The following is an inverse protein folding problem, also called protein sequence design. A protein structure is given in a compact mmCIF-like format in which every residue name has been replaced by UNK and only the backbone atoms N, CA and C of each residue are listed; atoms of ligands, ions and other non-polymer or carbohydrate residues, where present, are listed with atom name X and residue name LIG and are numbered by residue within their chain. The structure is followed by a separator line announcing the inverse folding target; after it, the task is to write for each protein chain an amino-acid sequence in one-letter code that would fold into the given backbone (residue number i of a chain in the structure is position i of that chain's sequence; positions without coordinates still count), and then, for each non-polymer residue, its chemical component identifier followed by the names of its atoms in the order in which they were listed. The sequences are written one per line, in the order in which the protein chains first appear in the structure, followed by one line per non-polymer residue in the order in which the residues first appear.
data_IF_841528634050
#
_entry.id   IF_841528634050
#
_cell.length_a   1.000
_cell.length_b   1.000
_cell.length_c   1.000
_cell.angle_alpha   90.00
_cell.angle_beta   90.00
_cell.angle_gamma   90.00
#
_symmetry.space_group_name_H-M   'P 1'
#
loop_
_entity.id
_entity.type
_entity.pdbx_description
1 polymer ?
#
# COMPACT_ATOMS: atom_id res chain seq x y z
N UNK A 1 -14.20 1.24 -10.62
CA UNK A 1 -14.46 2.03 -9.41
C UNK A 1 -13.22 1.02 -8.52
N UNK A 2 -13.26 1.68 -7.58
CA UNK A 2 -12.70 0.88 -6.34
C UNK A 2 -14.24 0.02 -6.00
N UNK A 3 -15.07 0.94 -5.92
CA UNK A 3 -16.16 0.54 -4.99
C UNK A 3 -17.24 -0.61 -5.81
N UNK A 4 -17.26 -1.08 -7.03
CA UNK A 4 -17.39 -2.38 -7.67
C UNK A 4 -16.87 -3.40 -7.75
N UNK A 5 -16.12 -3.77 -6.30
CA UNK A 5 -15.46 -4.44 -5.82
C UNK A 5 -16.84 -5.71 -5.04
N UNK A 6 -17.09 -6.85 -5.43
CA UNK A 6 -18.19 -7.30 -4.81
C UNK A 6 -18.04 -8.57 -4.06
N UNK A 7 -18.69 -9.13 -2.98
CA UNK A 7 -18.85 -10.07 -2.12
C UNK A 7 -19.98 -10.71 -2.50
N UNK A 8 -19.93 -12.43 -2.29
CA UNK A 8 -20.93 -13.59 -3.16
C UNK A 8 -20.97 -14.36 -2.19
N UNK A 9 -21.17 -15.10 -2.05
CA UNK A 9 -21.12 -16.81 -1.47
C UNK A 9 -21.17 -18.03 -2.32
N UNK A 10 -20.30 -18.86 -2.47
CA UNK A 10 -20.02 -19.74 -3.04
C UNK A 10 -21.20 -20.84 -2.62
N UNK A 11 -22.15 -21.30 -4.05
CA UNK A 11 -22.92 -22.05 -3.56
C UNK A 11 -22.75 -23.64 -4.42
N UNK A 12 -21.57 -23.22 -4.99
CA UNK A 12 -21.45 -24.91 -5.21
C UNK A 12 -19.83 -24.53 -6.32
N UNK A 13 -19.17 -26.03 -5.78
CA UNK A 13 -17.63 -26.02 -6.17
C UNK A 13 -17.29 -27.20 -7.66
N UNK A 14 -16.93 -27.05 -8.56
CA UNK A 14 -17.05 -27.89 -9.44
C UNK A 14 -15.28 -27.93 -9.98
N UNK A 15 -14.19 -28.36 -9.49
CA UNK A 15 -12.54 -28.26 -10.09
C UNK A 15 -12.29 -26.97 -9.74
N UNK A 16 -12.08 -26.08 -11.15
CA UNK A 16 -11.30 -24.68 -10.95
C UNK A 16 -12.93 -23.37 -11.38
N UNK A 17 -14.30 -24.11 -11.23
CA UNK A 17 -15.21 -23.30 -11.43
C UNK A 17 -16.11 -23.45 -10.11
N UNK A 18 -16.01 -21.98 -9.41
CA UNK A 18 -17.28 -21.73 -8.65
C UNK A 18 -18.56 -21.40 -9.22
N UNK A 19 -19.79 -21.65 -8.40
CA UNK A 19 -20.75 -21.02 -9.07
C UNK A 19 -21.36 -20.00 -7.71
N UNK A 20 -21.72 -19.21 -7.96
CA UNK A 20 -22.35 -17.99 -7.16
C UNK A 20 -23.79 -18.16 -6.73
N UNK A 21 -24.09 -17.89 -4.98
CA UNK A 21 -25.57 -17.36 -4.83
C UNK A 21 -26.09 -16.92 -6.00
N UNK A 22 -25.53 -15.44 -6.30
CA UNK A 22 -26.06 -14.65 -7.07
C UNK A 22 -25.73 -13.76 -7.88
N UNK A 23 -25.69 -13.10 -9.30
CA UNK A 23 -25.13 -12.73 -10.42
C UNK A 23 -24.53 -11.63 -9.60
N UNK A 24 -23.01 -11.52 -10.45
CA UNK A 24 -22.35 -10.00 -10.03
C UNK A 24 -23.14 -9.07 -10.59
N UNK A 25 -23.20 -7.77 -10.27
CA UNK A 25 -23.63 -6.77 -10.71
C UNK A 25 -22.91 -5.80 -11.80
N UNK A 26 -21.34 -5.83 -11.52
CA UNK A 26 -21.03 -5.33 -12.36
C UNK A 26 -19.61 -6.03 -13.18
N UNK A 27 -19.18 -5.25 -14.47
CA UNK A 27 -18.25 -6.27 -15.06
C UNK A 27 -16.94 -6.45 -14.72
N UNK A 28 -16.73 -7.72 -14.02
CA UNK A 28 -15.39 -8.19 -14.08
C UNK A 28 -14.60 -8.55 -15.09
N UNK A 29 -13.28 -7.69 -15.66
CA UNK A 29 -12.65 -8.63 -16.54
C UNK A 29 -12.07 -9.57 -16.64
N UNK A 30 -11.81 -10.41 -17.33
CA UNK A 30 -11.20 -12.47 -16.95
C UNK A 30 -10.42 -12.54 -18.32
N UNK A 31 -9.43 -11.83 -18.34
CA UNK A 31 -8.29 -12.39 -19.79
C UNK A 31 -7.06 -11.62 -19.54
N UNK A 32 -6.54 -12.52 -20.19
CA UNK A 32 -4.60 -11.65 -20.34
C UNK A 32 -4.69 -10.75 -21.88
N UNK A 33 -4.75 -10.04 -22.22
CA UNK A 33 -5.07 -8.98 -23.58
C UNK A 33 -3.37 -8.40 -23.32
N UNK A 34 -2.84 -8.34 -24.59
CA UNK A 34 -1.62 -7.61 -24.85
C UNK A 34 -0.49 -7.96 -23.40
N UNK A 35 -0.92 -9.37 -23.77
CA UNK A 35 0.21 -9.75 -22.71
C UNK A 35 0.12 -9.22 -21.12
N UNK A 36 -0.63 -8.39 -21.16
CA UNK A 36 -0.82 -7.70 -20.08
C UNK A 36 -2.07 -8.53 -18.83
N UNK A 37 -2.03 -9.03 -17.56
CA UNK A 37 -2.77 -9.99 -17.34
C UNK A 37 -4.02 -9.36 -16.30
N UNK A 38 -5.29 -9.20 -16.81
CA UNK A 38 -6.47 -8.48 -16.37
C UNK A 38 -7.22 -8.86 -15.81
N UNK A 39 -7.06 -10.39 -15.59
CA UNK A 39 -8.41 -11.41 -14.95
C UNK A 39 -8.12 -10.69 -13.45
N UNK A 40 -9.62 -10.73 -13.12
CA UNK A 40 -10.12 -10.49 -11.67
C UNK A 40 -9.78 -11.06 -10.45
N UNK A 41 -9.46 -10.06 -9.50
CA UNK A 41 -9.34 -10.65 -8.39
C UNK A 41 -10.14 -11.58 -7.52
N UNK A 42 -9.81 -12.69 -6.58
CA UNK A 42 -10.97 -13.42 -6.16
C UNK A 42 -10.01 -14.00 -4.65
N UNK A 43 -10.87 -13.42 -4.13
CA UNK A 43 -10.38 -13.43 -2.67
C UNK A 43 -11.29 -13.80 -1.66
N UNK A 44 -10.66 -15.23 -0.66
CA UNK A 44 -11.93 -15.65 -0.14
C UNK A 44 -11.77 -15.19 1.30
N UNK A 45 -12.80 -14.83 1.60
CA UNK A 45 -13.10 -14.29 2.84
C UNK A 45 -13.44 -14.57 4.28
N UNK A 46 -13.96 -16.49 4.60
CA UNK A 46 -14.71 -16.85 5.18
C UNK A 46 -13.42 -17.69 5.88
N UNK A 47 -13.11 -17.99 7.54
CA UNK A 47 -12.27 -18.93 7.98
C UNK A 47 -12.70 -19.59 8.94
N UNK A 48 -12.12 -20.55 9.89
CA UNK A 48 -13.28 -21.09 10.97
C UNK A 48 -12.93 -20.63 12.07
N UNK A 49 -11.68 -20.03 12.30
CA UNK A 49 -11.73 -18.81 13.67
C UNK A 49 -12.25 -17.69 13.09
N UNK A 50 -12.73 -17.05 13.63
CA UNK A 50 -13.27 -15.85 13.67
C UNK A 50 -13.69 -15.36 14.82
N UNK A 51 -12.69 -13.98 14.28
CA UNK A 51 -12.72 -13.02 15.87
C UNK A 51 -12.89 -11.77 15.15
N UNK A 52 -14.38 -11.20 15.84
CA UNK A 52 -15.30 -9.89 15.18
C UNK A 52 -15.36 -9.54 16.62
N UNK A 53 -15.79 -8.12 15.90
CA UNK A 53 -16.66 -7.43 17.32
C UNK A 53 -18.52 -7.39 16.44
N UNK A 54 -19.32 -7.07 17.96
CA UNK A 54 -20.19 -7.52 17.97
C UNK A 54 -21.49 -6.42 16.76
N UNK A 55 -22.23 -6.92 16.11
CA UNK A 55 -22.93 -5.82 14.59
C UNK A 55 -22.91 -4.69 15.20
N UNK A 56 -23.70 -3.99 16.52
CA UNK A 56 -23.62 -2.80 17.02
C UNK A 56 -22.51 -1.84 16.62
N UNK A 57 -20.73 -2.44 16.28
CA UNK A 57 -20.31 -1.80 16.14
C UNK A 57 -20.04 -1.14 15.42
N UNK A 58 -21.21 -1.18 14.11
CA UNK A 58 -21.00 -0.29 13.07
C UNK A 58 -21.45 1.07 13.03
N UNK A 59 -22.50 1.01 14.61
CA UNK A 59 -23.14 2.36 14.73
C UNK A 59 -21.62 3.18 15.37
N UNK A 60 -20.70 3.18 15.94
CA UNK A 60 -19.57 3.89 16.61
C UNK A 60 -18.54 3.72 16.04
N UNK A 61 -18.22 2.43 15.33
CA UNK A 61 -17.24 1.94 14.61
C UNK A 61 -15.84 1.73 15.47
N UNK A 62 -16.86 1.06 16.18
CA UNK A 62 -16.04 0.88 17.47
C UNK A 62 -15.63 -1.05 17.64
N UNK A 63 -14.77 -1.23 17.05
CA UNK A 63 -14.13 -2.66 17.01
C UNK A 63 -13.32 -3.58 17.84
N UNK A 64 -13.15 -4.53 18.22
CA UNK A 64 -12.02 -5.28 18.64
C UNK A 64 -10.52 -4.86 17.77
N UNK A 65 -9.68 -4.75 18.61
CA UNK A 65 -7.94 -4.71 18.44
C UNK A 65 -7.19 -5.43 19.13
N UNK A 66 -6.14 -6.48 18.35
CA UNK A 66 -5.01 -6.82 18.69
C UNK A 66 -3.67 -6.37 18.74
N UNK A 67 -2.86 -6.43 19.72
CA UNK A 67 -1.58 -6.00 19.81
C UNK A 67 -0.65 -6.61 20.22
N UNK A 68 0.73 -6.86 19.95
CA UNK A 68 1.63 -7.40 20.98
C UNK A 68 2.48 -6.03 20.98
N UNK A 69 2.67 -6.40 22.05
CA UNK A 69 3.49 -4.97 22.94
C UNK A 69 5.05 -6.05 22.87
N UNK A 70 6.14 -4.71 23.30
CA UNK A 70 7.59 -5.08 23.72
C UNK A 70 7.44 -5.89 24.10
N UNK A 71 8.18 -7.54 24.10
CA UNK A 71 8.41 -8.49 24.81
C UNK A 71 7.78 -9.58 24.08
N UNK A 72 6.55 -9.60 23.50
CA UNK A 72 5.49 -10.61 22.91
C UNK A 72 6.10 -10.71 21.85
N UNK A 73 5.17 -12.05 21.40
CA UNK A 73 5.06 -12.97 19.74
C UNK A 73 3.58 -13.42 20.04
N UNK A 74 3.40 -13.31 18.79
CA UNK A 74 2.16 -13.01 18.13
C UNK A 74 2.47 -14.25 16.80
N UNK A 75 1.39 -14.92 16.59
CA UNK A 75 1.76 -15.90 15.18
C UNK A 75 0.16 -16.34 14.84
N UNK A 76 -0.56 -15.61 13.88
CA UNK A 76 -1.91 -15.44 13.08
C UNK A 76 -1.92 -16.26 11.95
N UNK A 77 -2.64 -17.67 12.21
CA UNK A 77 -3.16 -18.30 10.92
C UNK A 77 -4.37 -18.57 10.65
N UNK A 78 -4.91 -18.61 9.33
CA UNK A 78 -5.79 -18.91 9.29
C UNK A 78 -7.34 -18.31 9.61
N UNK A 79 -6.79 -16.92 10.26
CA UNK A 79 -8.04 -16.20 11.12
C UNK A 79 -9.00 -15.50 10.60
N UNK A 80 -10.16 -15.18 10.63
CA UNK A 80 -11.02 -14.09 9.79
C UNK A 80 -11.22 -13.10 11.28
N UNK A 81 -10.68 -11.74 10.59
CA UNK A 81 -10.62 -10.65 11.25
C UNK A 81 -11.81 -9.77 10.69
N UNK A 82 -12.76 -9.60 11.44
CA UNK A 82 -14.15 -8.41 10.77
C UNK A 82 -15.20 -7.62 12.02
N UNK A 83 -15.16 -6.67 11.38
CA UNK A 83 -14.96 -5.30 12.09
C UNK A 83 -14.83 -5.12 13.61
N UNK A 84 -13.25 -5.05 13.28
CA UNK A 84 -11.85 -4.78 14.36
C UNK A 84 -11.64 -3.50 13.54
N UNK A 85 -10.18 -2.98 14.56
CA UNK A 85 -10.13 -1.90 14.69
C UNK A 85 -11.31 -0.57 14.99
N UNK A 86 -10.66 0.34 15.52
CA UNK A 86 -11.14 1.34 15.92
C UNK A 86 -11.11 2.91 15.39
N UNK A 87 -12.09 3.52 14.45
CA UNK A 87 -12.29 4.62 13.77
C UNK A 87 -11.90 5.66 14.47
N UNK A 88 -11.24 6.56 14.52
CA UNK A 88 -10.42 7.52 14.66
C UNK A 88 -9.83 7.61 16.40
N UNK A 89 -9.56 6.46 16.53
CA UNK A 89 -8.44 5.73 17.65
C UNK A 89 -6.98 5.23 17.47
N UNK A 90 -5.99 6.43 17.50
CA UNK A 90 -4.44 5.97 17.28
C UNK A 90 -4.21 4.39 17.76
N UNK A 91 -3.93 4.01 16.79
CA UNK A 91 -2.95 2.54 17.45
C UNK A 91 -3.94 1.68 18.23
N UNK A 92 -5.26 1.16 17.29
CA UNK A 92 -6.56 0.33 17.49
C UNK A 92 -6.85 -0.05 15.98
N UNK A 93 -5.64 -1.41 16.37
CA UNK A 93 -6.10 -1.66 14.70
C UNK A 93 -6.27 -3.57 14.38
N UNK A 94 -7.11 -4.26 13.86
CA UNK A 94 -7.42 -5.71 13.45
C UNK A 94 -5.84 -6.04 14.11
N UNK A 95 -4.96 -5.57 13.34
CA UNK A 95 -3.46 -6.69 14.08
C UNK A 95 -2.30 -5.66 14.33
N UNK A 96 -1.82 -5.39 14.91
CA UNK A 96 -0.54 -4.46 15.75
C UNK A 96 0.57 -5.10 15.82
N UNK A 97 1.68 -5.23 15.78
CA UNK A 97 3.41 -5.29 15.75
C UNK A 97 3.68 -3.79 16.27
N UNK A 98 3.88 -3.96 17.93
CA UNK A 98 3.87 -2.31 18.69
C UNK A 98 5.18 -2.78 19.48
N UNK A 99 6.55 -1.90 18.27
CA UNK A 99 7.81 -2.28 18.48
C UNK A 99 8.26 -3.19 19.03
N UNK A 100 8.13 -4.26 18.80
CA UNK A 100 8.93 -5.90 18.58
C UNK A 100 10.42 -5.66 18.95
N UNK A 101 10.79 -5.15 18.19
CA UNK A 101 12.52 -4.77 17.38
C UNK A 101 12.31 -6.13 16.77
N UNK A 102 13.13 -6.95 16.87
CA UNK A 102 13.55 -8.10 16.56
C UNK A 102 12.23 -9.01 16.11
N UNK A 103 11.21 -9.17 15.18
CA UNK A 103 10.09 -10.25 15.03
C UNK A 103 10.32 -11.56 14.54
N UNK A 104 11.48 -11.94 13.91
CA UNK A 104 12.21 -13.37 13.10
C UNK A 104 11.17 -14.07 13.78
N UNK A 105 10.44 -15.04 12.69
CA UNK A 105 9.73 -15.81 12.67
C UNK A 105 8.19 -15.82 13.37
N UNK A 106 7.41 -14.53 13.40
CA UNK A 106 6.49 -13.77 13.88
C UNK A 106 5.78 -13.35 12.74
N UNK A 107 4.58 -13.86 12.90
CA UNK A 107 3.83 -13.66 11.72
C UNK A 107 2.02 -13.70 11.52
N UNK A 108 1.70 -12.87 10.44
CA UNK A 108 0.01 -13.26 10.30
C UNK A 108 -0.01 -13.98 8.43
N UNK A 109 -0.46 -15.05 8.71
CA UNK A 109 -0.15 -15.78 7.49
C UNK A 109 -1.91 -16.90 7.11
N UNK A 110 -2.01 -16.51 6.01
CA UNK A 110 -3.30 -17.44 5.30
C UNK A 110 -4.67 -16.66 6.08
N UNK A 111 -4.83 -15.19 6.11
CA UNK A 111 -6.08 -14.80 7.09
C UNK A 111 -6.70 -14.01 6.53
N UNK A 112 -8.17 -13.31 6.65
CA UNK A 112 -8.73 -12.84 5.73
C UNK A 112 -8.89 -11.23 7.21
N UNK A 113 -8.93 -10.22 6.73
CA UNK A 113 -9.13 -9.15 7.50
C UNK A 113 -9.97 -8.16 6.79
N UNK A 114 -11.47 -8.28 7.29
CA UNK A 114 -12.18 -7.42 6.22
C UNK A 114 -13.33 -6.85 7.36
N UNK A 115 -13.90 -5.70 6.57
CA UNK A 115 -14.74 -4.48 7.45
C UNK A 115 -14.55 -3.55 8.45
N UNK A 116 -13.38 -3.58 8.25
CA UNK A 116 -12.26 -2.62 9.31
C UNK A 116 -12.63 -1.44 9.55
N UNK A 117 -12.82 -0.51 10.75
CA UNK A 117 -12.84 0.41 11.32
C UNK A 117 -11.66 1.36 10.94
N UNK A 118 -10.28 1.09 10.77
CA UNK A 118 -9.07 1.29 10.55
C UNK A 118 -8.05 0.40 10.87
N UNK A 119 -7.29 0.55 9.47
CA UNK A 119 -6.27 0.02 8.95
C UNK A 119 -6.43 -1.85 8.96
N UNK A 120 -5.16 -2.78 8.52
CA UNK A 120 -5.77 -3.89 8.70
C UNK A 120 -4.15 -4.52 9.47
N UNK A 121 -3.66 -4.78 9.06
CA UNK A 121 -2.00 -5.23 9.64
C UNK A 121 -0.83 -3.96 9.62
N UNK A 122 -0.54 -3.54 11.04
CA UNK A 122 0.16 -2.26 11.39
C UNK A 122 1.54 -3.21 11.66
N UNK A 123 2.58 -2.77 11.52
CA UNK A 123 3.97 -2.97 11.61
C UNK A 123 4.34 -1.71 12.17
N UNK A 124 4.79 -1.71 13.39
CA UNK A 124 5.83 -0.35 14.44
C UNK A 124 6.73 -0.69 15.08
N UNK A 125 7.54 0.14 14.53
CA UNK A 125 8.93 -0.35 15.38
C UNK A 125 9.48 -1.85 15.29
N UNK A 126 9.23 -2.47 14.09
CA UNK A 126 8.98 -4.00 14.28
C UNK A 126 9.77 -4.44 13.21
N UNK A 127 10.86 -5.34 12.82
CA UNK A 127 11.67 -5.22 11.93
C UNK A 127 11.67 -7.53 11.92
N UNK A 128 11.79 -7.86 10.75
CA UNK A 128 12.37 -9.15 10.29
C UNK A 128 10.50 -10.36 10.37
N UNK A 129 9.90 -9.61 10.43
CA UNK A 129 8.05 -10.18 10.20
C UNK A 129 7.57 -10.30 9.14
N UNK A 130 6.97 -11.77 8.90
CA UNK A 130 6.30 -12.40 7.96
C UNK A 130 4.71 -11.81 7.89
N UNK A 131 4.59 -11.19 6.66
CA UNK A 131 3.33 -11.04 6.63
C UNK A 131 2.62 -11.92 5.10
N UNK A 132 2.07 -12.85 5.31
CA UNK A 132 1.54 -13.51 3.85
C UNK A 132 0.26 -13.85 3.44
N UNK A 133 0.20 -14.18 2.61
CA UNK A 133 -1.20 -14.50 1.71
C UNK A 133 -2.50 -14.57 2.69
N UNK A 134 -2.46 -12.94 3.11
CA UNK A 134 -3.60 -12.38 3.94
C UNK A 134 -4.42 -11.95 2.53
N UNK A 135 -6.11 -12.14 2.34
CA UNK A 135 -7.00 -11.25 1.98
C UNK A 135 -7.37 -10.47 2.78
N UNK A 136 -7.37 -8.61 2.37
CA UNK A 136 -8.35 -7.72 2.81
C UNK A 136 -9.26 -7.54 1.86
N UNK A 137 -10.49 -6.65 2.30
CA UNK A 137 -11.50 -6.30 2.08
C UNK A 137 -12.24 -5.20 2.39
N UNK A 138 -12.38 -3.72 2.15
CA UNK A 138 -13.55 -2.88 2.62
C UNK A 138 -12.90 -2.37 4.06
N UNK A 139 -11.58 -1.63 3.93
CA UNK A 139 -10.93 -1.51 5.16
C UNK A 139 -10.83 0.11 5.02
N UNK A 140 -11.22 1.04 6.28
CA UNK A 140 -10.49 2.73 6.49
C UNK A 140 -9.18 2.86 6.74
N UNK A 141 -8.89 3.50 5.99
CA UNK A 141 -7.37 4.09 6.21
C UNK A 141 -6.02 3.24 5.67
N UNK A 142 -5.01 3.32 5.21
CA UNK A 142 -3.67 2.47 5.15
C UNK A 142 -3.77 1.23 5.54
N UNK A 143 -3.71 -0.03 4.52
CA UNK A 143 -4.41 -0.89 4.83
C UNK A 143 -2.99 -2.09 5.52
N UNK A 144 -1.94 -2.36 4.97
CA UNK A 144 -0.88 -2.56 5.64
C UNK A 144 0.40 -1.76 5.66
N UNK A 145 0.31 -0.97 6.95
CA UNK A 145 1.06 0.29 7.52
C UNK A 145 2.03 -0.06 8.37
N UNK A 146 3.43 0.70 7.54
CA UNK A 146 4.58 0.73 8.31
C UNK A 146 4.63 2.28 8.93
N UNK A 147 4.84 1.90 10.06
CA UNK A 147 4.50 3.65 11.06
C UNK A 147 5.65 4.39 11.06
N UNK A 148 7.03 4.01 11.90
CA UNK A 148 7.54 5.03 12.02
C UNK A 148 9.30 5.15 10.86
N UNK A 149 9.21 3.95 9.69
CA UNK A 149 10.15 4.69 8.95
C UNK A 149 11.43 3.57 9.68
N UNK A 150 11.41 3.24 10.60
CA UNK A 150 12.80 2.31 11.30
C UNK A 150 12.21 0.98 10.59
N UNK A 151 11.42 0.33 10.56
CA UNK A 151 10.79 -0.73 9.54
C UNK A 151 11.65 -1.38 8.96
N UNK A 152 12.62 -2.32 9.05
CA UNK A 152 13.06 -2.96 7.84
C UNK A 152 13.43 -4.69 8.39
N UNK A 153 13.69 -5.18 7.10
CA UNK A 153 13.57 -6.71 7.43
C UNK A 153 12.31 -7.73 6.96
N UNK A 154 11.19 -6.30 6.75
CA UNK A 154 9.70 -7.48 6.88
C UNK A 154 9.72 -8.24 5.85
N UNK A 155 8.86 -9.07 5.53
CA UNK A 155 8.47 -9.72 4.15
C UNK A 155 6.55 -9.45 4.23
N UNK A 156 6.03 -8.89 2.93
CA UNK A 156 4.99 -9.06 2.47
C UNK A 156 4.67 -9.20 1.37
N UNK A 157 4.10 -10.75 1.34
CA UNK A 157 4.26 -11.50 0.20
C UNK A 157 2.68 -12.07 -0.15
N UNK A 158 2.23 -12.38 -1.09
CA UNK A 158 1.14 -12.70 -1.71
C UNK A 158 -0.05 -12.57 -1.19
N UNK A 159 -0.15 -11.03 -0.06
CA UNK A 159 -1.02 -10.32 -0.04
C UNK A 159 -1.78 -9.58 -1.19
N UNK A 160 -3.57 -9.79 -0.98
CA UNK A 160 -4.70 -9.28 -1.80
C UNK A 160 -5.13 -8.27 -0.76
N UNK A 161 -4.95 -6.96 -1.19
CA UNK A 161 -5.80 -6.05 -0.57
C UNK A 161 -6.51 -5.39 -1.54
N UNK A 162 -8.09 -5.14 -1.27
CA UNK A 162 -9.80 -4.96 -2.24
C UNK A 162 -10.28 -3.88 -1.36
N UNK A 163 -10.42 -3.10 -2.07
CA UNK A 163 -11.02 -1.74 -1.43
C UNK A 163 -10.36 -1.15 -0.06
N UNK A 164 -9.85 -0.30 -0.43
CA UNK A 164 -9.13 0.75 0.84
C UNK A 164 -9.33 1.96 0.90
N UNK A 165 -10.35 2.53 1.60
CA UNK A 165 -10.95 3.67 1.86
C UNK A 165 -10.39 5.05 2.71
N UNK A 166 -10.87 5.97 2.47
CA UNK A 166 -9.83 6.94 3.22
C UNK A 166 -10.99 7.28 4.89
N UNK A 167 -12.20 7.49 3.76
CA UNK A 167 -13.42 7.24 5.28
C UNK A 167 -14.14 6.49 5.47
N UNK A 168 -15.30 6.40 6.40
CA UNK A 168 -16.11 5.12 6.51
C UNK A 168 -17.23 5.11 5.16
N UNK A 169 -17.95 6.88 5.12
CA UNK A 169 -19.02 7.22 4.02
C UNK A 169 -18.50 8.50 3.75
N UNK A 170 -17.40 8.97 3.47
CA UNK A 170 -16.82 10.77 3.02
C UNK A 170 -16.12 10.03 1.56
N UNK A 171 -15.94 10.86 1.05
CA UNK A 171 -14.94 10.72 -0.24
C UNK A 171 -13.34 10.95 0.23
N UNK A 172 -12.13 10.55 0.02
CA UNK A 172 -11.18 11.02 0.41
C UNK A 172 -10.66 12.68 -0.34
N UNK A 173 -10.04 13.11 0.42
CA UNK A 173 -9.54 14.43 0.31
C UNK A 173 -8.23 14.56 -0.13
N UNK A 174 -7.75 13.78 -0.65
CA UNK A 174 -6.24 13.77 -1.17
C UNK A 174 -5.70 14.36 -1.74
N UNK A 175 -4.44 14.95 -1.47
CA UNK A 175 -2.95 15.49 -1.48
C UNK A 175 -2.42 15.45 -2.98
N UNK A 176 -3.09 15.48 -4.34
CA UNK A 176 -2.48 15.03 -5.27
C UNK A 176 -1.65 16.43 -6.22
N UNK A 177 -0.69 15.88 -7.06
CA UNK A 177 0.30 16.15 -7.96
C UNK A 177 -0.16 16.15 -9.22
N UNK A 178 -0.20 17.16 -9.92
CA UNK A 178 -0.23 16.95 -11.08
C UNK A 178 0.48 18.26 -12.13
N UNK A 179 0.61 17.83 -13.42
CA UNK A 179 0.97 18.74 -14.24
C UNK A 179 -0.40 19.95 -13.91
N UNK A 180 0.89 21.45 -14.17
CA UNK A 180 0.26 22.50 -13.65
C UNK A 180 -0.99 22.86 -15.04
N UNK A 181 -2.54 23.19 -14.54
CA UNK A 181 -3.27 23.34 -14.96
C UNK A 181 -4.23 22.00 -14.95
N UNK A 182 -3.54 20.77 -14.69
CA UNK A 182 -4.53 20.01 -14.94
C UNK A 182 -5.10 19.76 -13.31
N UNK A 183 -6.71 19.53 -13.36
CA UNK A 183 -7.34 19.30 -11.76
C UNK A 183 -7.85 20.74 -11.21
N UNK A 184 -8.27 21.56 -12.31
CA UNK A 184 -9.20 23.01 -11.73
C UNK A 184 -8.58 23.55 -10.85
N UNK A 185 -6.69 23.79 -10.58
CA UNK A 185 -6.36 24.39 -9.32
C UNK A 185 -6.55 23.41 -7.69
N UNK A 186 -6.92 22.64 -8.44
CA UNK A 186 -7.13 21.39 -7.00
C UNK A 186 -5.51 20.73 -6.73
N UNK A 187 -4.56 20.99 -8.16
CA UNK A 187 -3.59 20.20 -7.86
C UNK A 187 -2.62 21.13 -6.68
N UNK A 188 -2.05 20.66 -5.79
CA UNK A 188 -1.34 20.97 -4.47
C UNK A 188 -2.04 21.72 -3.40
N UNK A 189 -3.62 21.02 -3.53
CA UNK A 189 -4.45 21.02 -2.14
C UNK A 189 -4.07 20.57 -1.25
N UNK A 190 -3.58 20.83 -0.02
CA UNK A 190 -2.98 20.19 1.23
C UNK A 190 -4.04 20.39 2.30
N UNK A 191 -4.90 20.99 1.75
CA UNK A 191 -6.28 20.72 2.86
C UNK A 191 -6.56 19.92 3.71
N UNK A 192 -6.50 18.46 3.18
CA UNK A 192 -6.90 17.40 3.20
C UNK A 192 -5.94 16.60 4.69
N UNK A 193 -4.63 17.08 4.43
CA UNK A 193 -3.75 17.29 5.48
C UNK A 193 -3.93 17.21 6.84
N UNK A 194 -5.02 18.59 7.28
CA UNK A 194 -5.06 19.15 8.12
C UNK A 194 -6.71 18.66 8.52
N UNK A 195 -7.65 18.11 8.21
CA UNK A 195 -8.53 17.50 8.18
C UNK A 195 -8.76 17.09 9.53
N UNK A 196 -10.04 17.10 10.48
CA UNK A 196 -10.10 16.58 11.88
C UNK A 196 -10.73 15.63 12.15
N UNK A 197 -11.46 14.62 10.66
CA UNK A 197 -11.54 13.18 10.40
C UNK A 197 -10.71 12.71 10.46
N UNK A 198 -9.36 12.43 10.64
CA UNK A 198 -8.03 11.65 10.05
C UNK A 198 -7.14 11.35 11.17
N UNK A 199 -6.04 10.22 11.43
CA UNK A 199 -5.95 10.21 12.71
C UNK A 199 -4.16 10.34 12.38
N UNK A 200 -4.26 10.43 10.91
CA UNK A 200 -2.62 10.77 10.48
C UNK A 200 -2.31 11.60 9.32
N UNK A 201 -2.08 12.54 8.89
CA UNK A 201 -2.53 13.53 7.39
C UNK A 201 -2.40 12.92 5.98
N UNK A 202 -2.05 11.96 6.19
CA UNK A 202 -1.67 10.52 5.07
C UNK A 202 -3.28 10.19 4.86
N UNK A 203 -3.95 9.96 5.75
CA UNK A 203 -5.13 8.65 5.81
C UNK A 203 -6.03 9.47 4.59
N UNK A 204 -6.11 10.81 4.15
CA UNK A 204 -6.83 11.50 3.62
C UNK A 204 -6.55 11.05 1.85
N UNK A 205 -5.58 10.29 1.87
CA UNK A 205 -4.67 9.88 0.82
C UNK A 205 -4.66 8.21 1.15
N UNK A 206 -5.37 7.47 1.62
CA UNK A 206 -4.96 6.43 2.10
C UNK A 206 -4.34 5.25 0.84
N UNK A 207 -3.78 4.38 1.25
CA UNK A 207 -2.94 2.96 0.43
C UNK A 207 -3.27 1.76 0.93
N UNK A 208 -3.37 0.62 -0.07
CA UNK A 208 -3.73 -0.41 0.32
C UNK A 208 -1.98 -0.91 1.02
N UNK A 209 -1.24 -0.41 0.20
CA UNK A 209 0.33 -0.83 0.95
C UNK A 209 1.34 0.98 1.19
N UNK A 210 1.05 0.95 2.58
CA UNK A 210 2.08 2.66 3.25
C UNK A 210 3.50 2.05 3.75
N UNK A 211 4.35 2.23 2.93
CA UNK A 211 5.55 1.53 2.73
C UNK A 211 6.58 3.20 3.38
N UNK A 212 7.19 3.50 4.10
CA UNK A 212 7.79 4.22 4.94
C UNK A 212 9.33 3.81 4.92
N UNK A 213 9.38 2.97 4.70
CA UNK A 213 11.09 2.27 4.66
C UNK A 213 11.26 1.25 3.28
N UNK A 214 12.18 1.75 2.21
CA UNK A 214 12.10 0.96 1.36
C UNK A 214 13.43 -0.55 1.78
N UNK A 215 13.60 -0.65 2.73
CA UNK A 215 14.32 -2.04 3.04
C UNK A 215 13.32 -3.29 3.66
N UNK A 216 12.72 -3.78 2.92
CA UNK A 216 11.40 -4.66 3.35
C UNK A 216 10.99 -5.77 1.93
N UNK A 217 10.42 -6.46 1.95
CA UNK A 217 10.12 -7.16 0.75
C UNK A 217 8.86 -7.08 0.44
N UNK A 218 8.67 -6.94 -0.59
CA UNK A 218 7.46 -6.74 -1.40
C UNK A 218 7.41 -7.54 -2.71
N UNK A 219 6.49 -8.65 -2.61
CA UNK A 219 6.64 -9.53 -3.53
C UNK A 219 4.78 -9.92 -4.07
N UNK A 220 4.46 -10.46 -5.05
CA UNK A 220 3.38 -10.83 -5.78
C UNK A 220 2.26 -10.68 -5.05
N UNK A 221 2.36 -8.92 -4.27
CA UNK A 221 1.03 -8.68 -3.73
C UNK A 221 -0.34 -7.90 -4.48
N UNK A 222 -1.37 -7.75 -4.59
CA UNK A 222 -1.80 -6.97 -5.02
C UNK A 222 -2.71 -5.96 -4.36
N UNK A 223 -2.92 -4.86 -4.91
CA UNK A 223 -3.86 -3.74 -4.89
C UNK A 223 -4.88 -3.35 -5.88
N UNK A 224 -6.18 -4.02 -5.18
CA UNK A 224 -6.86 -4.13 -5.97
C UNK A 224 -7.99 -3.24 -5.66
N UNK A 225 -8.42 -1.74 -5.99
CA UNK A 225 -9.00 -0.58 -5.64
C UNK A 225 -8.99 0.18 -4.40
N UNK A 226 -8.01 0.69 -4.02
CA UNK A 226 -8.09 1.85 -3.50
C UNK A 226 -8.36 3.12 -3.82
N UNK A 227 -9.57 3.86 -2.85
CA UNK A 227 -10.09 5.23 -3.38
C UNK A 227 -8.94 6.27 -3.55
N UNK A 228 -7.58 6.19 -2.65
CA UNK A 228 -6.38 6.93 -3.71
C UNK A 228 -5.50 5.76 -4.27
N UNK A 229 -4.30 5.18 -3.04
CA UNK A 229 -3.05 4.54 -3.35
C UNK A 229 -2.95 3.33 -3.65
N UNK A 230 -2.42 2.55 -4.63
CA UNK A 230 -2.33 1.20 -4.43
C UNK A 230 -1.19 0.73 -3.34
N UNK A 231 0.30 1.28 -4.31
CA UNK A 231 1.28 0.90 -3.16
C UNK A 231 1.68 2.78 -3.29
N UNK A 232 2.41 2.74 -2.18
CA UNK A 232 2.83 4.19 -1.52
C UNK A 232 4.48 4.17 -0.69
N UNK A 233 5.60 4.34 -1.10
CA UNK A 233 6.73 4.20 -1.07
C UNK A 233 6.52 5.71 -0.32
N UNK A 234 6.29 6.46 0.73
CA UNK A 234 6.34 7.35 1.41
C UNK A 234 7.06 7.82 2.24
N UNK A 235 8.42 7.62 1.84
CA UNK A 235 9.54 7.66 2.51
C UNK A 235 9.87 9.10 3.32
N UNK A 236 10.09 9.33 4.41
CA UNK A 236 10.94 10.00 5.26
C UNK A 236 12.01 10.27 4.91
N UNK A 237 12.99 11.68 5.38
CA UNK A 237 14.33 11.51 5.51
C UNK A 237 15.11 10.59 6.45
N UNK A 238 14.16 10.96 7.89
CA UNK A 238 14.55 10.14 8.89
C UNK A 238 13.49 9.82 9.77
N UNK A 239 13.43 8.36 10.17
CA UNK A 239 12.23 8.05 11.03
C UNK A 239 11.58 9.28 11.99
N UNK A 240 10.40 9.01 11.74
CA UNK A 240 9.19 10.07 12.62
C UNK A 240 8.61 9.54 13.63
N UNK A 241 7.34 10.10 14.36
CA UNK A 241 6.94 9.60 15.36
C UNK A 241 7.80 8.94 16.34
N UNK A 242 7.19 7.70 17.42
CA UNK A 242 8.16 7.26 18.17
C UNK A 242 10.05 7.21 18.12
N UNK A 243 10.08 7.41 16.90
CA UNK A 243 11.35 7.09 17.00
C UNK A 243 12.22 8.37 16.33
N UNK A 244 11.07 9.37 16.44
CA UNK A 244 11.97 11.03 16.32
C UNK A 244 12.63 11.28 17.28
N UNK A 245 14.04 11.67 16.75
CA UNK A 245 15.16 12.16 17.52
C UNK A 245 15.92 11.50 18.20
N UNK A 246 15.97 10.10 17.82
CA UNK A 246 16.61 9.18 18.86
C UNK A 246 17.69 8.82 17.59
N UNK A 247 18.84 8.30 18.49
CA UNK A 247 20.00 7.73 18.06
C UNK A 247 19.95 6.81 17.17
N UNK A 248 18.11 5.73 17.07
CA UNK A 248 18.25 5.31 15.64
C UNK A 248 17.38 5.69 14.45
N UNK A 249 17.11 6.83 14.49
CA UNK A 249 16.76 8.04 13.85
C UNK A 249 17.62 8.51 12.90
N UNK A 250 18.85 9.04 13.48
CA UNK A 250 20.07 9.64 13.67
C UNK A 250 20.59 8.66 12.32
N UNK A 251 20.43 7.28 12.72
CA UNK A 251 21.51 6.58 11.20
C UNK A 251 20.67 5.84 10.56
N UNK A 252 19.38 6.47 10.87
CA UNK A 252 18.30 5.67 9.23
C UNK A 252 17.64 6.23 8.54
N UNK A 253 18.05 6.40 7.40
CA UNK A 253 17.98 7.34 6.14
C UNK A 253 17.43 5.97 5.24
N UNK A 254 15.82 6.36 5.35
CA UNK A 254 14.77 5.85 4.50
C UNK A 254 14.98 6.26 2.85
N UNK A 255 14.61 7.61 2.42
CA UNK A 255 15.73 8.63 1.47
C UNK A 255 16.44 8.19 0.80
N UNK A 256 17.62 7.13 1.11
CA UNK A 256 19.08 7.10 1.00
C UNK A 256 19.08 5.50 0.69
N UNK A 257 18.18 4.76 1.54
CA UNK A 257 18.47 3.26 1.86
C UNK A 257 17.87 2.90 0.07
N UNK A 258 18.22 1.72 -0.16
CA UNK A 258 18.13 0.75 -1.26
C UNK A 258 17.06 0.68 -0.95
N UNK A 259 16.29 0.31 -2.22
CA UNK A 259 15.12 -0.85 -2.02
C UNK A 259 15.52 -2.16 -2.27
N UNK A 260 14.83 -3.04 -1.24
CA UNK A 260 15.60 -4.51 -0.80
C UNK A 260 15.01 -5.22 -1.92
N UNK A 261 13.89 -5.23 -2.12
CA UNK A 261 12.81 -5.91 -2.84
C UNK A 261 11.21 -5.55 -3.15
N UNK A 262 11.36 -5.18 -4.40
CA UNK A 262 9.60 -5.13 -5.02
C UNK A 262 9.50 -5.95 -6.50
N UNK A 263 9.04 -6.81 -6.61
CA UNK A 263 8.65 -7.98 -7.23
C UNK A 263 6.93 -8.26 -7.65
N UNK A 264 6.93 -8.43 -9.44
CA UNK A 264 5.73 -9.40 -9.26
C UNK A 264 4.41 -8.19 -9.22
N UNK A 265 4.97 -7.23 -7.99
CA UNK A 265 3.21 -6.54 -7.42
C UNK A 265 2.05 -6.42 -8.39
N UNK A 266 0.60 -6.55 -8.39
CA UNK A 266 -0.46 -6.12 -9.12
C UNK A 266 -0.98 -4.92 -8.79
N UNK A 267 -1.19 -4.31 -9.07
CA UNK A 267 -2.12 -2.62 -8.53
C UNK A 267 -3.20 -2.00 -10.14
N UNK A 268 -4.24 -2.46 -9.73
CA UNK A 268 -5.32 -1.73 -10.47
C UNK A 268 -6.96 -1.63 -9.73
N UNK A 269 -7.32 -0.61 -10.65
CA UNK A 269 -9.08 -0.04 -10.46
C UNK A 269 -8.71 1.09 -9.12
N UNK A 270 -7.34 1.14 -8.74
CA UNK A 270 -7.06 2.41 -7.77
C UNK A 270 -6.94 3.88 -8.55
N UNK A 271 -7.26 5.05 -7.41
CA UNK A 271 -6.58 6.19 -8.26
C UNK A 271 -5.30 6.31 -8.55
N UNK A 272 -4.28 6.18 -7.80
CA UNK A 272 -3.45 5.95 -8.24
C UNK A 272 -2.54 4.60 -8.06
N UNK A 273 -1.92 3.84 -8.84
CA UNK A 273 -1.71 2.58 -9.04
C UNK A 273 0.00 2.52 -7.70
N UNK A 274 0.82 3.25 -7.87
CA UNK A 274 2.11 3.68 -7.51
C UNK A 274 2.88 4.39 -7.15
N UNK A 275 2.90 4.72 -6.18
CA UNK A 275 3.29 6.38 -5.45
C UNK A 275 4.93 6.38 -4.73
N UNK A 276 5.47 6.81 -5.68
CA UNK A 276 7.10 6.49 -5.00
C UNK A 276 7.74 8.36 -4.70
N UNK A 277 7.12 8.94 -4.10
CA UNK A 277 7.20 10.09 -3.57
C UNK A 277 6.74 10.39 -2.18
N UNK A 278 6.48 12.27 -2.18
CA UNK A 278 5.71 12.57 -0.73
C UNK A 278 5.63 11.74 0.51
N UNK A 279 6.79 12.32 0.71
CA UNK A 279 7.40 11.21 2.41
C UNK A 279 6.67 12.15 3.37
N UNK A 280 6.04 12.04 4.67
CA UNK A 280 5.75 12.21 5.83
C UNK A 280 7.04 13.58 6.35
N UNK A 281 6.88 14.39 6.61
CA UNK A 281 7.59 15.12 7.69
C UNK A 281 7.58 14.50 9.61
N UNK A 282 8.61 15.27 10.02
CA UNK A 282 8.31 15.11 11.67
C UNK A 282 6.49 15.34 12.13
N UNK A 283 6.06 16.16 11.97
CA UNK A 283 4.68 16.71 12.39
C UNK A 283 3.15 15.90 11.92
N UNK A 284 3.68 14.77 10.61
CA UNK A 284 3.19 13.70 9.81
C UNK A 284 2.26 14.37 8.61
N UNK A 285 2.71 15.59 8.51
CA UNK A 285 2.85 16.53 7.03
C UNK A 285 3.40 15.73 6.34
N UNK A 286 3.12 15.96 4.58
CA UNK A 286 3.56 14.96 3.58
C UNK A 286 3.96 15.79 2.58
N UNK A 287 4.75 15.70 1.82
CA UNK A 287 5.45 16.73 0.52
C UNK A 287 6.18 15.80 -0.27
N UNK A 288 6.56 16.11 -1.50
CA UNK A 288 7.74 16.04 -1.92
C UNK A 288 9.00 15.90 -2.11
N UNK A 289 9.44 14.51 -1.98
CA UNK A 289 10.63 14.53 -1.66
C UNK A 289 11.18 13.02 -2.52
N UNK A 290 12.22 13.65 -3.04
CA UNK A 290 13.23 12.90 -3.84
C UNK A 290 13.96 11.70 -3.05
N UNK A 291 14.25 10.07 -3.46
CA UNK A 291 14.89 9.42 -3.19
C UNK A 291 16.17 8.58 -3.85
N UNK A 292 17.27 8.49 -3.46
CA UNK A 292 18.18 8.44 -4.07
C UNK A 292 18.93 7.48 -3.01
N UNK A 293 19.28 6.28 -3.98
CA UNK A 293 20.13 4.68 -2.90
C UNK A 293 21.25 5.46 -3.10
N UNK A 294 21.95 5.05 -2.05
CA UNK A 294 23.60 5.13 -1.66
C UNK A 294 24.00 3.78 -1.15
N UNK A 295 24.99 3.64 -1.66
CA UNK A 295 26.16 2.18 -0.97
C UNK A 295 25.95 2.91 0.79
N UNK A 296 26.33 4.07 1.15
CA UNK A 296 26.16 4.09 2.66
C UNK A 296 24.85 5.14 2.87
N UNK A 297 23.79 4.75 3.18
CA UNK A 297 22.84 5.75 3.27
C UNK A 297 23.04 6.70 4.30
N UNK A 298 23.72 6.63 5.55
CA UNK A 298 24.15 7.44 6.21
C UNK A 298 25.36 8.63 6.01
N UNK A 299 26.01 8.35 4.97
CA UNK A 299 27.17 9.04 3.81
C UNK A 299 26.48 9.95 2.82
N UNK A 300 26.45 10.92 2.35
CA UNK A 300 25.81 11.44 1.58
C UNK A 300 26.75 11.64 0.63
N UNK A 301 28.26 11.57 0.87
CA UNK A 301 29.01 11.61 -0.38
C UNK A 301 28.84 10.26 -0.80
N UNK A 302 28.55 9.03 -0.38
CA UNK A 302 29.02 7.76 -0.82
C UNK A 302 28.40 7.43 -2.25
N UNK A 303 29.06 6.57 -2.88
CA UNK A 303 28.42 6.27 -4.39
C UNK A 303 26.70 6.23 -4.38
N UNK A 304 26.24 6.74 -5.34
CA UNK A 304 24.54 6.57 -5.09
C UNK A 304 25.09 4.68 -5.98
N UNK A 305 23.64 3.90 -5.99
CA UNK A 305 23.09 2.95 -6.08
C UNK A 305 22.23 2.88 -6.96
N UNK A 306 21.48 1.51 -7.70
CA UNK A 306 20.70 1.24 -8.61
C UNK A 306 19.40 0.47 -7.43
N UNK A 307 18.54 1.45 -7.37
CA UNK A 307 17.21 0.76 -6.79
C UNK A 307 16.14 0.38 -8.31
N UNK A 308 15.69 -1.42 -8.20
CA UNK A 308 15.06 -1.57 -9.18
C UNK A 308 13.57 -2.25 -8.87
N UNK A 309 12.77 -1.09 -9.95
CA UNK A 309 11.38 -2.16 -9.50
C UNK A 309 10.97 -2.99 -10.34
N UNK A 310 10.65 -4.57 -10.30
CA UNK A 310 10.72 -5.60 -11.37
C UNK A 310 9.37 -6.24 -11.42
N UNK A 311 8.67 -6.76 -12.56
CA UNK A 311 8.09 -7.70 -12.60
C UNK A 311 6.10 -6.41 -12.21
N UNK A 312 6.29 -5.38 -12.11
CA UNK A 312 5.25 -4.50 -11.81
C UNK A 312 4.51 -4.82 -12.68
N UNK A 313 2.41 -4.84 -12.78
CA UNK A 313 1.28 -4.83 -13.32
C UNK A 313 0.62 -3.78 -12.73
N UNK A 314 0.87 -2.46 -13.70
CA UNK A 314 -0.13 -1.85 -13.17
C UNK A 314 -1.46 -1.06 -14.36
N UNK A 315 -2.55 -1.93 -13.76
CA UNK A 315 -3.66 -1.15 -15.11
C UNK A 315 -5.19 -0.77 -14.35
N UNK A 316 -5.80 -0.55 -15.13
CA UNK A 316 -7.30 0.39 -14.66
C UNK A 316 -7.08 1.31 -13.57
N UNK A 317 -6.27 2.11 -13.56
CA UNK A 317 -5.82 3.01 -12.64
C UNK A 317 -6.66 4.60 -12.80
N UNK A 318 -7.63 5.33 -12.17
CA UNK A 318 -8.17 6.48 -12.94
C UNK A 318 -7.23 7.64 -12.87
N UNK A 319 -5.49 7.42 -12.15
CA UNK A 319 -4.75 8.85 -12.64
C UNK A 319 -3.37 7.98 -12.96
N UNK A 320 -2.78 8.05 -11.85
CA UNK A 320 -1.28 6.98 -12.62
C UNK A 320 -0.93 5.69 -12.40
N UNK A 321 -0.62 4.86 -13.47
CA UNK A 321 -0.11 3.88 -13.63
C UNK A 321 1.38 3.57 -12.85
N UNK A 322 2.29 5.03 -12.92
CA UNK A 322 3.10 4.85 -12.25
C UNK A 322 3.72 6.44 -11.68
N UNK A 323 3.87 6.98 -10.94
CA UNK A 323 4.17 8.05 -10.49
C UNK A 323 5.46 8.19 -9.34
N UNK A 324 6.49 8.60 -9.77
CA UNK A 324 8.25 8.48 -8.97
C UNK A 324 8.79 9.67 -9.07
N UNK A 325 9.80 10.10 -8.08
CA UNK A 325 10.81 11.00 -7.84
C UNK A 325 11.85 10.47 -7.57
N UNK A 326 13.15 10.67 -7.76
CA UNK A 326 14.24 10.44 -7.22
C UNK A 326 14.89 10.27 -8.89
N UNK A 327 16.30 9.43 -8.59
CA UNK A 327 17.29 9.09 -9.08
C UNK A 327 17.77 7.64 -8.82
N UNK A 328 18.91 7.08 -9.80
CA UNK A 328 19.17 5.65 -10.14
C UNK A 328 17.90 4.91 -9.96
N UNK A 329 16.66 5.16 -10.31
CA UNK A 329 15.45 3.89 -10.56
C UNK A 329 15.64 3.15 -12.35
N UNK A 330 15.45 1.94 -11.64
CA UNK A 330 15.38 0.97 -13.22
C UNK A 330 14.13 -0.15 -12.73
N UNK A 331 13.24 0.02 -13.53
CA UNK A 331 11.91 -0.36 -14.14
C UNK A 331 12.25 -1.33 -14.97
N UNK A 332 11.85 -2.44 -14.48
CA UNK A 332 12.23 -3.59 -15.08
C UNK A 332 10.72 -4.82 -15.64
N UNK A 333 10.79 -4.75 -16.70
CA UNK A 333 9.32 -5.76 -16.64
C UNK A 333 7.83 -5.05 -16.33
N UNK A 334 7.92 -3.62 -16.59
CA UNK A 334 6.81 -3.02 -16.08
C UNK A 334 5.33 -3.77 -17.31
N UNK A 335 4.67 -3.51 -17.12
CA UNK A 335 3.26 -3.95 -17.68
C UNK A 335 1.88 -2.62 -17.39
N UNK A 336 2.04 -1.27 -18.12
CA UNK A 336 1.01 -0.43 -17.65
C UNK A 336 0.16 -0.60 -18.57
N UNK A 337 -1.20 -0.86 -18.48
CA UNK A 337 -2.24 -0.29 -19.33
C UNK A 337 -3.29 0.22 -18.60
N UNK A 338 -3.88 0.88 -19.83
CA UNK A 338 -5.73 1.72 -19.64
C UNK A 338 -5.43 2.84 -18.11
N UNK A 339 -4.51 3.13 -17.85
CA UNK A 339 -3.88 4.46 -17.14
C UNK A 339 -4.22 5.60 -17.81
N UNK A 340 -5.04 6.58 -17.13
CA UNK A 340 -4.87 7.71 -17.47
C UNK A 340 -3.70 8.39 -17.03
N UNK A 341 -2.94 8.14 -16.53
CA UNK A 341 -1.53 8.86 -17.20
C UNK A 341 -0.56 7.37 -17.03
N UNK A 342 -0.09 6.77 -18.01
CA UNK A 342 1.35 5.17 -17.89
C UNK A 342 1.97 5.80 -16.85
N UNK A 343 2.93 6.72 -17.16
CA UNK A 343 4.17 6.65 -16.32
C UNK A 343 4.46 7.61 -16.51
N UNK A 344 5.05 8.79 -14.90
CA UNK A 344 5.24 9.82 -14.91
C UNK A 344 6.70 9.87 -13.47
N UNK A 345 7.91 10.23 -14.25
CA UNK A 345 9.09 9.92 -13.55
C UNK A 345 9.76 11.52 -13.40
N UNK A 346 10.04 12.16 -12.00
CA UNK A 346 10.29 13.46 -11.91
C UNK A 346 11.65 13.47 -10.87
N UNK A 347 12.98 14.10 -11.60
CA UNK A 347 13.82 14.55 -10.99
C UNK A 347 14.38 15.79 -10.54
N UNK A 348 14.59 15.81 -9.43
CA UNK A 348 15.77 17.30 -9.11
C UNK A 348 17.16 17.37 -9.26
N UNK A 349 17.84 16.21 -9.39
CA UNK A 349 19.41 16.28 -9.07
C UNK A 349 19.82 16.46 -11.28
N UNK A 350 19.35 17.55 -11.52
CA UNK A 350 19.59 17.28 -12.95
C UNK A 350 21.35 17.49 -13.21
N UNK A 351 21.44 16.10 -13.91
CA UNK A 351 22.77 15.99 -14.15
C UNK A 351 23.98 15.74 -13.30
N UNK A 352 23.17 15.15 -12.26
CA UNK A 352 24.40 14.80 -11.04
C UNK A 352 24.36 12.93 -10.82
N UNK A 353 23.80 12.60 -11.68
CA UNK A 353 23.54 11.19 -11.35
C UNK A 353 23.61 10.42 -12.44
N UNK A 354 24.07 9.42 -12.81
CA UNK A 354 24.73 8.63 -13.99
C UNK A 354 23.14 8.22 -14.86
N UNK A 355 21.89 8.22 -14.26
CA UNK A 355 20.64 8.49 -14.69
C UNK A 355 19.34 8.69 -13.50
N UNK A 356 18.23 9.33 -14.62
CA UNK A 356 17.26 9.51 -13.35
C UNK A 356 16.48 8.26 -13.27
N UNK A 357 15.88 7.73 -14.44
CA UNK A 357 15.37 6.81 -13.94
C UNK A 357 15.26 5.99 -15.65
N UNK A 358 15.72 4.70 -15.99
CA UNK A 358 15.26 3.58 -16.93
C UNK A 358 13.82 2.80 -16.48
N UNK A 359 13.61 2.61 -17.98
CA UNK A 359 12.64 1.71 -18.01
C UNK A 359 12.97 0.49 -19.08
N UNK A 360 12.97 -0.91 -18.57
CA UNK A 360 13.97 -1.69 -20.02
C UNK A 360 12.54 -2.97 -19.87
N UNK A 361 12.87 -3.14 -20.91
CA UNK A 361 12.06 -4.86 -21.20
C UNK A 361 10.32 -4.62 -21.02
N UNK A 362 9.85 -3.04 -20.83
CA UNK A 362 8.10 -3.21 -20.53
C UNK A 362 7.39 -3.03 -21.62
N UNK A 363 6.16 -2.70 -21.38
CA UNK A 363 5.08 -2.49 -21.86
C UNK A 363 4.22 -1.47 -21.52
N UNK A 364 4.16 -0.69 -22.40
CA UNK A 364 2.63 0.15 -22.48
C UNK A 364 1.27 -0.47 -23.37
N UNK A 365 0.26 -0.32 -22.72
CA UNK A 365 -1.01 -0.54 -23.76
C UNK A 365 -1.97 0.92 -23.02
N UNK A 366 -2.31 1.68 -23.62
CA UNK A 366 -3.26 3.05 -23.84
C UNK A 366 -4.38 2.43 -23.66
N UNK A 367 -5.08 1.88 -24.20
CA UNK A 367 -6.48 0.68 -24.25
C UNK A 367 -6.42 -0.77 -24.69
N UNK A 368 -7.02 -1.55 -23.96
CA UNK A 368 -7.22 -2.93 -23.96
C UNK A 368 -8.75 -3.17 -24.23
N UNK A 369 -8.78 -4.46 -24.53
CA UNK A 369 -10.39 -5.16 -24.55
C UNK A 369 -11.20 -4.89 -23.43
N UNK A 370 -10.32 -4.69 -22.03
CA UNK A 370 -11.31 -4.40 -20.90
C UNK A 370 -12.14 -3.09 -20.54
N UNK A 371 -13.36 -2.61 -20.66
CA UNK A 371 -13.91 -1.51 -20.83
C UNK A 371 -14.81 -1.09 -19.79
N UNK A 372 -14.02 -2.28 -18.48
CA UNK A 372 -14.67 -2.27 -17.00
C UNK A 372 -13.70 -1.09 -16.20
#
# INVERSE_FOLDING_TARGET
DPHQAERRTVAAIRGNTITLDKKLDYMHFGKITFDVDERGEVGMLSRNIVIQASPDADQTLFGGHIMAMLGSKMFVDGVELNRMGQNMHLARYPIHWHLIGDAQGQYIKNSAVHDTYSRCVTVHGTNYLDVENNVTYNNIGHCFFLEDAVEHGNQFVHNLGILTKCHPDAPCVPTNLGPFGSGGGQNFNTAGQNAKDILIPSDNTASTFWITNPDNIYRDNVAAGSEATGFWFALPEHPTGKFEGTEISAKTWPRRTRVREFKGNTAHSNFDSFLFDRGPRPDGHFATGGHISLSNPADASSPQVESVIEDFTGYKNRNGGMWTRGEMHTYKNLKLADNAIGYTHASGNFGQSAFTSRVVDSLFVGETENIG
#
